data_IF_227314777186
#
_entry.id   IF_227314777186
#
_cell.length_a   1.000
_cell.length_b   1.000
_cell.length_c   1.000
_cell.angle_alpha   90.00
_cell.angle_beta   90.00
_cell.angle_gamma   90.00
#
_symmetry.space_group_name_H-M   'P 1'
#
loop_
_entity.id
_entity.type
_entity.pdbx_description
1 polymer ?
#
# COMPACT_ATOMS: atom_id res chain seq x y z
N UNK A 1 -1.72 2.98 -0.32
CA UNK A 1 -0.53 2.33 -1.00
C UNK A 1 0.73 1.78 -0.12
N UNK A 2 1.74 2.20 0.31
CA UNK A 2 2.48 2.01 0.82
C UNK A 2 1.96 1.17 2.08
N UNK A 3 0.93 1.72 3.06
CA UNK A 3 0.19 1.49 4.15
C UNK A 3 -0.36 0.18 4.05
N UNK A 4 -1.31 0.04 2.76
CA UNK A 4 -1.91 -1.40 2.36
C UNK A 4 -0.70 -1.84 2.27
N UNK A 5 -0.08 -2.35 1.59
CA UNK A 5 1.46 -3.18 1.30
C UNK A 5 2.04 -3.61 2.83
N UNK A 6 2.36 -2.41 3.83
CA UNK A 6 2.78 -3.00 4.72
C UNK A 6 1.80 -3.69 6.26
N UNK A 7 0.71 -3.28 6.50
CA UNK A 7 -0.56 -3.73 7.30
C UNK A 7 -0.60 -5.18 5.95
N UNK A 8 -0.97 -5.34 4.81
CA UNK A 8 -1.54 -6.58 4.41
C UNK A 8 -0.32 -7.68 4.96
N UNK A 9 0.63 -7.36 4.74
CA UNK A 9 2.34 -8.47 5.01
C UNK A 9 2.56 -8.81 6.49
N UNK A 10 1.48 -7.87 7.62
CA UNK A 10 2.11 -8.26 8.95
C UNK A 10 0.62 -8.69 9.40
N UNK A 11 -0.11 -8.55 8.51
CA UNK A 11 -1.90 -8.99 8.80
C UNK A 11 -1.81 -10.32 9.34
N UNK A 12 -2.77 -10.84 10.18
CA UNK A 12 -3.37 -12.33 10.51
C UNK A 12 -3.47 -13.07 9.50
N UNK A 13 -4.03 -12.72 8.14
CA UNK A 13 -4.54 -13.40 7.45
C UNK A 13 -3.54 -14.29 6.29
N UNK A 14 -2.11 -13.29 6.77
CA UNK A 14 -1.30 -12.82 5.45
C UNK A 14 -0.48 -14.69 5.04
N UNK A 15 0.02 -14.93 4.12
CA UNK A 15 0.41 -16.29 3.33
C UNK A 15 1.58 -15.42 2.02
N UNK A 16 2.28 -16.86 1.95
CA UNK A 16 3.08 -16.87 0.73
C UNK A 16 2.94 -15.88 -0.10
N UNK A 17 1.45 -15.77 -0.89
CA UNK A 17 1.55 -15.37 -2.09
C UNK A 17 1.20 -14.14 -2.03
N UNK A 18 0.76 -13.33 -0.93
CA UNK A 18 -0.22 -11.98 -0.87
C UNK A 18 1.29 -11.41 -0.10
N UNK A 19 2.30 -12.03 0.50
CA UNK A 19 3.64 -11.82 1.05
C UNK A 19 4.67 -11.50 -0.04
N UNK A 20 4.83 -12.26 -0.74
CA UNK A 20 5.32 -11.78 -2.30
C UNK A 20 4.80 -10.05 -2.93
N UNK A 21 3.30 -10.29 -3.00
CA UNK A 21 3.04 -9.49 -3.76
C UNK A 21 3.47 -7.92 -2.66
N UNK A 22 3.01 -7.68 -1.60
CA UNK A 22 3.04 -6.83 -0.52
C UNK A 22 4.71 -6.58 -0.61
N UNK A 23 5.66 -7.16 -0.30
CA UNK A 23 7.21 -7.35 -0.73
C UNK A 23 7.65 -6.66 -1.76
N UNK A 24 6.88 -6.99 -2.62
CA UNK A 24 7.16 -6.38 -4.29
C UNK A 24 6.59 -4.90 -3.98
N UNK A 25 5.63 -4.75 -3.42
CA UNK A 25 4.54 -3.32 -3.26
C UNK A 25 5.47 -2.22 -2.88
N UNK A 26 6.49 -2.82 -1.74
CA UNK A 26 7.26 -2.37 -0.93
C UNK A 26 8.27 -1.36 -1.27
N UNK A 27 8.96 -2.67 -2.37
CA UNK A 27 10.13 -2.31 -3.13
C UNK A 27 9.28 -1.15 -3.64
N UNK A 28 8.26 -1.43 -4.41
CA UNK A 28 8.48 -0.35 -5.73
C UNK A 28 7.72 1.06 -5.61
N UNK A 29 7.25 1.10 -4.24
CA UNK A 29 6.51 2.30 -3.92
C UNK A 29 7.27 2.63 -3.10
N UNK A 30 8.67 2.13 -2.50
CA UNK A 30 9.97 2.95 -1.51
C UNK A 30 10.87 3.99 -2.89
N UNK A 31 11.02 3.05 -3.89
CA UNK A 31 11.70 3.88 -4.83
C UNK A 31 11.33 4.98 -5.49
N UNK A 32 9.87 4.90 -5.74
CA UNK A 32 9.37 5.38 -6.82
C UNK A 32 8.66 7.13 -5.95
N UNK A 33 8.38 6.96 -5.20
CA UNK A 33 7.15 7.83 -4.32
C UNK A 33 7.72 9.31 -4.51
N UNK A 34 9.09 9.28 -4.21
CA UNK A 34 9.72 10.39 -3.96
C UNK A 34 9.95 11.02 -5.30
N UNK A 35 10.46 10.27 -6.72
CA UNK A 35 10.13 11.05 -8.17
C UNK A 35 8.80 11.15 -8.56
N UNK A 36 7.33 10.14 -8.01
CA UNK A 36 5.85 10.42 -8.30
C UNK A 36 5.27 11.96 -7.68
N UNK A 37 6.30 12.31 -6.71
CA UNK A 37 5.99 13.58 -5.87
C UNK A 37 6.61 14.80 -6.67
N UNK A 38 8.15 14.49 -7.10
CA UNK A 38 8.79 15.80 -7.84
C UNK A 38 7.91 15.69 -9.23
N UNK A 39 6.97 14.59 -9.58
CA UNK A 39 6.52 15.17 -10.64
C UNK A 39 6.94 14.16 -12.36
N UNK A 40 8.00 13.32 -12.07
CA UNK A 40 8.04 12.40 -12.93
C UNK A 40 7.27 11.38 -13.65
N UNK A 41 7.36 11.54 -14.66
CA UNK A 41 6.20 10.05 -15.02
C UNK A 41 6.67 8.61 -15.21
N UNK A 42 8.14 8.73 -14.86
CA UNK A 42 8.22 6.88 -14.50
C UNK A 42 8.15 6.63 -13.06
N UNK A 43 8.17 7.60 -12.30
CA UNK A 43 8.20 8.02 -10.77
C UNK A 43 6.25 7.05 -10.60
N UNK A 44 5.79 8.63 -11.23
CA UNK A 44 3.92 8.27 -11.29
C UNK A 44 4.10 6.68 -12.05
N UNK A 45 4.11 6.17 -13.13
CA UNK A 45 4.18 4.95 -13.75
C UNK A 45 4.17 3.51 -12.24
N UNK A 46 5.73 3.60 -12.28
CA UNK A 46 5.94 2.59 -11.50
C UNK A 46 5.23 2.77 -9.68
N UNK A 47 4.60 4.29 -9.72
CA UNK A 47 3.61 3.96 -7.86
C UNK A 47 2.63 3.24 -8.56
N UNK A 48 2.18 3.87 -9.73
CA UNK A 48 0.60 2.91 -10.01
C UNK A 48 0.56 1.81 -10.34
N UNK A 49 1.73 0.87 -10.54
CA UNK A 49 2.00 -0.73 -10.77
C UNK A 49 2.09 -0.79 -8.80
N UNK A 50 2.65 -0.02 -8.70
CA UNK A 50 2.94 -0.57 -6.99
C UNK A 50 1.59 -0.47 -6.07
N UNK A 51 1.18 0.75 -6.70
CA UNK A 51 -0.42 0.51 -5.48
C UNK A 51 -1.12 -0.29 -6.18
N UNK A 52 -1.14 -1.00 -7.07
CA UNK A 52 -2.35 -1.82 -7.95
C UNK A 52 -1.91 -3.33 -7.09
N UNK A 53 -0.50 -3.81 -7.44
CA UNK A 53 0.25 -4.86 -6.93
C UNK A 53 0.01 -4.98 -5.25
N UNK A 54 -0.05 -3.97 -4.41
CA UNK A 54 -0.67 -3.84 -2.98
C UNK A 54 -2.17 -4.05 -2.96
N UNK A 55 -2.92 -3.88 -3.49
CA UNK A 55 -4.45 -4.11 -4.02
C UNK A 55 -4.52 -5.26 -4.34
N UNK A 56 -3.94 -6.32 -4.87
CA UNK A 56 -4.49 -7.53 -4.86
C UNK A 56 -3.92 -8.00 -4.28
N UNK A 57 -2.50 -8.22 -3.23
CA UNK A 57 -2.79 -8.70 -1.71
C UNK A 57 -3.40 -8.63 -1.00
N UNK A 58 -3.77 -7.03 -0.27
CA UNK A 58 -4.40 -6.45 1.07
C UNK A 58 -6.18 -6.52 0.61
N UNK A 59 -6.99 -7.33 -0.79
CA UNK A 59 -8.22 -7.45 -0.90
C UNK A 59 -8.19 -9.07 -0.15
N UNK A 60 -7.54 -9.88 -0.40
CA UNK A 60 -7.48 -11.38 -0.13
C UNK A 60 -7.23 -11.51 1.78
N UNK A 61 -5.84 -10.98 2.50
CA UNK A 61 -5.89 -10.47 4.06
C UNK A 61 -6.24 -9.69 4.72
N UNK A 62 -7.19 -8.61 4.27
CA UNK A 62 -7.12 -8.21 5.24
C UNK A 62 -5.75 -6.88 5.18
N UNK A 63 -6.72 -5.98 6.19
CA UNK A 63 -5.65 -4.40 7.00
C UNK A 63 -5.81 -4.50 8.47
N UNK A 64 -4.64 -3.31 8.74
CA UNK A 64 -4.87 -3.51 9.88
C UNK A 64 -5.46 -2.63 10.48
N UNK A 65 -4.83 -2.26 11.93
CA UNK A 65 -5.04 -0.76 12.66
C UNK A 65 -5.15 0.73 12.54
N UNK A 66 -4.35 0.78 11.44
CA UNK A 66 -4.03 1.86 11.08
C UNK A 66 -4.84 2.83 10.05
N UNK A 67 -5.69 1.41 9.44
CA UNK A 67 -6.65 1.99 8.38
C UNK A 67 -8.28 2.15 8.89
N UNK A 68 -8.32 1.21 10.17
CA UNK A 68 -9.40 1.59 11.54
C UNK A 68 -9.33 2.70 12.04
N UNK A 69 -8.18 3.20 12.59
CA UNK A 69 -7.96 4.60 13.12
C UNK A 69 -7.94 5.27 12.34
N UNK A 70 -7.77 5.59 10.75
CA UNK A 70 -7.74 6.65 9.94
C UNK A 70 -8.90 6.83 9.90
N UNK A 71 -10.04 5.46 9.24
CA UNK A 71 -11.51 5.85 8.89
C UNK A 71 -12.28 6.86 9.96
N UNK A 72 -12.70 6.99 11.28
CA UNK A 72 -13.13 7.78 11.92
C UNK A 72 -12.31 9.44 11.87
N UNK A 73 -10.90 9.25 11.79
CA UNK A 73 -10.48 10.30 11.69
C UNK A 73 -10.77 11.21 10.47
N UNK A 74 -10.33 10.30 9.25
CA UNK A 74 -11.38 10.88 8.24
C UNK A 74 -12.87 11.54 8.22
N UNK A 75 -13.78 10.73 8.78
CA UNK A 75 -14.93 11.03 8.72
C UNK A 75 -15.16 12.63 9.39
N UNK A 76 -14.38 12.82 10.78
CA UNK A 76 -14.42 13.72 11.63
C UNK A 76 -14.00 15.04 11.23
N UNK A 77 -12.55 14.71 10.30
CA UNK A 77 -11.98 15.87 10.38
C UNK A 77 -11.65 16.51 8.81
N UNK A 78 -11.69 15.66 8.13
CA UNK A 78 -11.63 15.43 6.64
C UNK A 78 -10.31 15.05 6.37
N UNK A 79 -9.86 14.37 6.72
CA UNK A 79 -8.23 13.71 5.97
C UNK A 79 -7.67 12.83 5.51
#
# INVERSE_FOLDING_TARGET
ALVHAVEGYITKGAWELTDMLHLKAIEIIGRSLRSAVAGDFGGREAMSLGQYIAGMGFSNVGLGIVHSMAHPLSAVYDI
#
